data_IF_440928955962
#
_entry.id   IF_440928955962
#
_cell.length_a   1.000
_cell.length_b   1.000
_cell.length_c   1.000
_cell.angle_alpha   90.00
_cell.angle_beta   90.00
_cell.angle_gamma   90.00
#
_symmetry.space_group_name_H-M   'P 1'
#
loop_
_entity.id
_entity.type
_entity.pdbx_description
1 polymer ?
#
# COMPACT_ATOMS: atom_id res chain seq x y z
N UNK A 1 -3.03 -18.18 -15.25
CA UNK A 1 -1.87 -18.20 -14.96
C UNK A 1 -0.76 -17.91 -15.24
N UNK A 2 -0.37 -16.85 -14.89
CA UNK A 2 0.76 -15.72 -15.51
C UNK A 2 1.01 -14.53 -14.46
N UNK A 3 0.31 -15.19 -13.56
CA UNK A 3 1.07 -13.56 -12.39
C UNK A 3 1.95 -13.58 -11.59
N UNK A 4 2.54 -14.97 -11.36
CA UNK A 4 4.14 -15.09 -10.52
C UNK A 4 4.96 -15.30 -11.13
N UNK A 5 5.16 -15.45 -13.00
CA UNK A 5 6.77 -15.23 -13.38
C UNK A 5 7.08 -13.96 -13.40
N UNK A 6 6.12 -12.82 -13.21
CA UNK A 6 6.69 -11.25 -13.05
C UNK A 6 7.67 -11.58 -11.84
N UNK A 7 7.17 -12.43 -10.99
CA UNK A 7 8.40 -12.17 -9.70
C UNK A 7 9.14 -13.24 -9.22
N UNK A 8 9.57 -13.61 -10.23
CA UNK A 8 10.27 -15.00 -10.28
C UNK A 8 12.44 -14.30 -10.21
N UNK A 9 12.28 -13.45 -11.07
CA UNK A 9 13.36 -12.57 -10.52
C UNK A 9 13.87 -11.98 -9.15
N UNK A 10 12.72 -11.81 -8.65
CA UNK A 10 13.01 -11.43 -7.24
C UNK A 10 13.57 -11.69 -6.03
N UNK A 11 13.80 -11.51 -5.14
CA UNK A 11 13.74 -12.25 -3.24
C UNK A 11 13.11 -12.45 -3.21
N UNK A 12 12.74 -13.76 -2.18
CA UNK A 12 11.89 -14.01 -1.05
C UNK A 12 11.05 -12.82 -0.72
N UNK A 13 12.19 -12.02 -0.05
CA UNK A 13 11.81 -10.96 0.60
C UNK A 13 10.87 -9.50 0.08
N UNK A 14 11.58 -9.48 -1.69
CA UNK A 14 10.92 -8.60 -2.15
C UNK A 14 9.16 -8.87 -2.68
N UNK A 15 9.19 -10.28 -2.74
CA UNK A 15 8.20 -10.86 -3.01
C UNK A 15 6.52 -10.71 -1.58
N UNK A 16 7.47 -10.73 -0.79
CA UNK A 16 6.71 -10.80 0.27
C UNK A 16 6.00 -9.06 0.66
N UNK A 17 7.47 -7.91 0.52
CA UNK A 17 7.10 -6.60 0.27
C UNK A 17 6.02 -6.68 -0.54
N UNK A 18 6.01 -6.90 -1.40
CA UNK A 18 4.81 -6.67 -2.93
C UNK A 18 3.42 -6.94 -1.92
N UNK A 19 3.29 -8.51 -1.95
CA UNK A 19 2.27 -9.00 -1.61
C UNK A 19 1.81 -8.04 -0.10
N UNK A 20 2.73 -7.58 0.57
CA UNK A 20 1.96 -6.83 1.94
C UNK A 20 1.09 -5.51 1.08
N UNK A 21 2.17 -4.94 0.58
CA UNK A 21 1.78 -3.69 -0.43
C UNK A 21 0.10 -3.90 -0.89
N UNK A 22 0.47 -5.04 -1.66
CA UNK A 22 -1.17 -5.09 -2.19
C UNK A 22 -1.96 -5.59 -1.45
N UNK A 23 -1.95 -6.70 -0.48
CA UNK A 23 -2.93 -6.34 1.21
C UNK A 23 -3.36 -5.08 1.67
N UNK A 24 -2.30 -3.62 1.46
CA UNK A 24 -2.46 -2.81 2.11
C UNK A 24 -3.34 -1.90 1.05
N UNK A 25 -3.11 -1.85 -0.10
CA UNK A 25 -4.04 -1.35 -1.33
C UNK A 25 -5.73 -2.62 -1.00
N UNK A 26 -5.60 -3.44 -0.49
CA UNK A 26 -6.85 -3.86 -0.60
C UNK A 26 -7.90 -3.30 0.36
N UNK A 27 -6.80 -2.97 1.36
CA UNK A 27 -7.55 -2.50 3.18
C UNK A 27 -8.15 -1.01 2.32
N UNK A 28 -7.36 -0.16 1.93
CA UNK A 28 -7.57 0.95 1.37
C UNK A 28 -8.93 0.82 -0.07
N UNK A 29 -9.33 0.01 0.10
CA UNK A 29 -9.70 -0.16 -1.41
C UNK A 29 -10.01 0.28 -2.44
N UNK A 30 -8.42 0.03 -2.71
CA UNK A 30 -7.72 0.94 -4.25
C UNK A 30 -7.42 0.02 -4.79
N UNK A 31 -7.58 0.38 -6.26
CA UNK A 31 -7.97 -1.12 -7.44
C UNK A 31 -6.08 -0.98 -8.07
N UNK A 32 -4.97 -0.09 -7.68
CA UNK A 32 -3.97 -0.32 -7.77
C UNK A 32 -2.59 -0.50 -6.83
N UNK A 33 -1.64 -0.92 -6.52
CA UNK A 33 -0.75 -0.81 -5.73
C UNK A 33 0.25 0.60 -6.07
N UNK A 34 -0.27 1.74 -5.72
CA UNK A 34 0.78 2.60 -5.22
C UNK A 34 2.08 3.24 -5.05
N UNK A 35 2.72 3.73 -4.55
CA UNK A 35 3.64 3.52 -3.60
C UNK A 35 3.96 3.96 -2.08
N UNK A 36 2.68 3.95 -1.66
CA UNK A 36 1.89 4.61 -0.72
C UNK A 36 1.78 3.30 -0.01
N UNK A 37 1.42 2.04 -0.52
CA UNK A 37 1.17 0.64 -0.12
C UNK A 37 2.79 -0.06 -0.09
N UNK A 38 3.19 0.09 -1.03
CA UNK A 38 4.95 -0.08 -1.53
C UNK A 38 5.38 0.07 0.22
N UNK A 39 5.53 1.20 0.64
CA UNK A 39 5.90 2.43 2.06
C UNK A 39 5.41 1.34 3.30
N UNK A 40 4.18 0.91 3.54
CA UNK A 40 3.53 0.48 4.42
C UNK A 40 3.40 -0.91 4.30
N UNK A 41 3.40 -1.99 3.41
CA UNK A 41 4.57 -2.90 2.96
C UNK A 41 5.91 -3.32 3.46
N UNK A 42 6.87 -1.96 3.37
CA UNK A 42 8.24 -1.77 4.18
C UNK A 42 7.82 -1.68 5.36
N UNK A 43 7.14 -1.13 5.97
CA UNK A 43 7.01 -0.74 7.37
C UNK A 43 6.70 -2.41 7.77
N UNK A 44 5.78 -2.80 7.79
CA UNK A 44 4.96 -4.04 7.51
C UNK A 44 5.71 -5.25 7.61
N UNK A 45 7.13 -5.43 6.39
CA UNK A 45 8.14 -6.75 6.60
C UNK A 45 8.80 -6.71 8.23
N UNK A 46 9.10 -5.46 8.53
CA UNK A 46 9.36 -5.37 9.96
C UNK A 46 11.19 -5.78 9.65
N UNK A 47 11.43 -6.75 9.09
CA UNK A 47 12.79 -6.65 8.95
C UNK A 47 13.86 -6.06 7.95
N UNK A 48 15.09 -6.08 8.14
CA UNK A 48 16.36 -5.73 6.99
C UNK A 48 16.45 -4.40 7.16
N UNK A 49 17.00 -3.80 5.57
CA UNK A 49 17.55 -2.61 5.50
C UNK A 49 16.50 -1.64 5.96
N UNK A 50 15.28 -1.33 4.85
CA UNK A 50 14.30 -0.39 4.70
C UNK A 50 13.25 -0.15 6.27
N UNK A 51 12.69 -1.00 6.77
CA UNK A 51 12.01 -1.08 8.05
C UNK A 51 13.17 0.01 9.44
N UNK A 52 14.40 -0.53 8.91
CA UNK A 52 15.66 -0.26 10.06
C UNK A 52 15.71 1.61 9.53
N UNK A 53 15.88 1.89 8.44
CA UNK A 53 15.61 3.39 7.89
C UNK A 53 14.41 4.24 7.82
N UNK A 54 13.25 2.94 8.08
CA UNK A 54 12.30 4.29 8.39
C UNK A 54 12.04 3.97 9.82
N UNK A 55 12.33 3.23 10.84
CA UNK A 55 12.56 3.59 12.12
C UNK A 55 13.43 4.99 12.42
N UNK A 56 14.28 4.77 11.86
CA UNK A 56 15.07 5.86 12.78
C UNK A 56 14.95 7.15 11.83
N UNK A 57 14.09 7.49 10.77
CA UNK A 57 13.03 8.62 9.95
C UNK A 57 11.98 8.41 10.71
N UNK A 58 11.70 8.11 12.18
CA UNK A 58 10.50 8.04 12.85
C UNK A 58 9.30 7.68 12.48
N UNK A 59 9.11 6.81 11.20
CA UNK A 59 8.21 5.77 10.76
C UNK A 59 8.27 4.45 10.92
N UNK A 60 8.66 4.27 12.38
CA UNK A 60 8.82 2.72 12.71
C UNK A 60 7.58 2.39 13.53
N UNK A 61 6.03 2.87 13.16
CA UNK A 61 4.79 2.74 13.70
C UNK A 61 3.66 2.33 12.63
N UNK A 62 3.43 1.36 11.93
CA UNK A 62 2.14 1.03 11.28
C UNK A 62 1.13 1.34 11.47
N UNK A 63 0.72 1.30 12.11
CA UNK A 63 -1.00 1.92 12.77
C UNK A 63 -0.88 3.61 12.36
N UNK A 64 0.36 3.70 13.01
CA UNK A 64 0.39 5.94 12.29
C UNK A 64 0.70 6.18 11.25
N UNK A 65 1.10 5.56 10.49
CA UNK A 65 1.25 5.54 9.23
C UNK A 65 0.73 4.95 8.04
N UNK A 66 -0.45 4.07 8.58
CA UNK A 66 -1.69 3.63 7.99
C UNK A 66 -2.81 4.75 7.78
N UNK A 67 -2.88 5.42 9.86
CA UNK A 67 -3.68 6.97 9.45
C UNK A 67 -3.33 7.92 8.72
N UNK A 68 -1.29 8.38 8.65
CA UNK A 68 -1.51 9.24 7.59
C UNK A 68 -1.40 8.76 6.32
N UNK A 69 -1.27 7.88 5.48
CA UNK A 69 -1.70 7.34 4.14
C UNK A 69 -3.20 7.52 3.87
N UNK A 70 -4.02 6.84 4.81
CA UNK A 70 -5.32 7.28 4.63
C UNK A 70 -5.73 8.85 5.00
N UNK A 71 -5.49 9.41 5.69
CA UNK A 71 -5.75 10.88 5.51
C UNK A 71 -5.31 11.52 4.40
N UNK A 72 -3.86 11.07 3.35
CA UNK A 72 -3.50 11.81 2.47
C UNK A 72 -4.35 11.77 0.82
N UNK A 73 -4.53 9.55 1.12
CA UNK A 73 -5.35 9.14 -0.35
C UNK A 73 -6.70 8.82 0.16
N UNK A 74 -7.33 8.93 1.04
CA UNK A 74 -8.42 8.57 1.29
C UNK A 74 -9.17 6.88 1.25
N UNK A 75 -10.04 6.97 1.39
CA UNK A 75 -10.27 5.04 0.65
C UNK A 75 -11.00 5.25 -0.31
N UNK A 76 -10.46 4.32 -1.28
CA UNK A 76 -10.97 3.92 -2.46
C UNK A 76 -12.67 3.34 -2.44
N UNK A 77 -13.20 4.65 -3.31
CA UNK A 77 -14.90 4.54 -2.93
C UNK A 77 -15.19 5.61 -4.13
N UNK A 78 -16.47 5.36 -4.90
CA UNK A 78 -16.70 6.21 -5.83
C UNK A 78 -17.22 7.79 -5.44
N UNK A 79 -16.02 8.70 -6.03
CA UNK A 79 -16.41 10.09 -5.48
C UNK A 79 -17.19 10.96 -7.16
N UNK A 80 -17.68 9.52 -7.47
CA UNK A 80 -18.56 9.79 -8.85
C UNK A 80 -19.79 9.00 -8.71
N UNK A 81 -20.36 9.69 -7.32
CA UNK A 81 -21.80 9.01 -7.97
C UNK A 81 -23.27 10.19 -6.74
N UNK A 82 -22.08 11.22 -6.19
CA UNK A 82 -23.48 11.88 -5.96
C UNK A 82 -23.66 13.43 -7.12
N UNK A 83 -24.64 13.24 -7.34
CA UNK A 83 -25.40 13.87 -8.58
C UNK A 83 -25.46 13.34 -10.05
N UNK A 84 -26.08 13.11 -10.47
CA UNK A 84 -26.23 12.67 -12.43
C UNK A 84 -26.46 13.80 -12.97
N UNK A 85 -25.84 14.17 -14.21
CA UNK A 85 -26.00 14.93 -15.25
C UNK A 85 -27.30 15.28 -15.28
N UNK A 86 -27.95 14.00 -15.69
CA UNK A 86 -29.88 14.91 -15.65
C UNK A 86 -30.33 15.52 -14.46
N UNK A 87 -29.78 15.87 -13.50
CA UNK A 87 -30.10 16.92 -12.49
C UNK A 87 -30.20 17.89 -13.42
N UNK A 88 -30.15 18.37 -14.01
CA UNK A 88 -30.41 20.22 -14.20
C UNK A 88 -31.04 19.78 -15.74
#
# INVERSE_FOLDING_TARGET
MQKDEQFERFTIRVRTVLHLAKEEALRLNHSEVGTEHLLLGLVRDGEGVAPRVLKQLGIGDLDRAREKVEAITGRGGHALEDEPFWTM
#
